data_IF_606269434246
#
_entry.id   IF_606269434246
#
_cell.length_a   1.000
_cell.length_b   1.000
_cell.length_c   1.000
_cell.angle_alpha   90.00
_cell.angle_beta   90.00
_cell.angle_gamma   90.00
#
_symmetry.space_group_name_H-M   'P 1'
#
loop_
_entity.id
_entity.type
_entity.pdbx_description
1 polymer ?
#
# COMPACT_ATOMS: atom_id res chain seq x y z
N UNK A 1 14.08 8.42 10.94
CA UNK A 1 14.39 8.92 10.09
C UNK A 1 15.38 7.77 9.78
N UNK A 2 15.20 6.82 8.34
CA UNK A 2 15.88 5.84 8.16
C UNK A 2 17.65 5.82 8.16
N UNK A 3 18.12 6.87 7.83
CA UNK A 3 19.04 7.51 7.34
C UNK A 3 20.16 7.94 8.50
N UNK A 4 19.32 8.57 9.58
CA UNK A 4 19.48 8.89 10.76
C UNK A 4 20.16 7.79 11.76
N UNK A 5 19.28 6.42 11.81
CA UNK A 5 19.45 5.49 12.41
C UNK A 5 20.53 4.40 11.89
N UNK A 6 20.83 4.40 10.51
CA UNK A 6 22.24 4.07 9.98
C UNK A 6 23.51 4.86 10.40
N UNK A 7 23.12 6.39 10.26
CA UNK A 7 24.48 7.16 10.92
C UNK A 7 24.53 6.68 12.51
N UNK A 8 23.56 6.69 13.09
CA UNK A 8 24.20 6.40 14.54
C UNK A 8 24.62 4.95 14.98
N UNK A 9 24.20 3.99 14.01
CA UNK A 9 24.85 2.19 14.45
C UNK A 9 26.19 2.12 13.80
N UNK A 10 26.43 3.22 12.90
CA UNK A 10 27.93 3.49 12.07
C UNK A 10 29.06 4.53 12.42
N UNK A 11 28.64 5.64 12.89
CA UNK A 11 29.46 7.00 13.53
C UNK A 11 29.61 7.03 14.76
N UNK A 12 30.70 6.37 14.98
CA UNK A 12 31.45 5.79 16.73
C UNK A 12 31.45 7.43 16.59
N UNK A 13 31.83 7.98 18.39
CA UNK A 13 31.85 9.02 18.70
C UNK A 13 31.13 10.13 18.70
N UNK A 14 30.29 10.42 17.22
CA UNK A 14 29.77 11.51 17.40
C UNK A 14 29.24 11.93 18.31
N UNK A 15 29.41 13.45 18.27
CA UNK A 15 28.63 14.24 20.00
C UNK A 15 27.39 14.97 19.45
N UNK A 16 27.21 15.11 18.28
CA UNK A 16 26.38 16.39 17.61
C UNK A 16 25.81 15.69 16.58
N UNK A 17 24.44 16.43 15.97
CA UNK A 17 23.82 15.89 14.81
C UNK A 17 24.84 16.33 13.58
N UNK A 18 25.65 17.56 13.84
CA UNK A 18 26.50 18.27 13.13
C UNK A 18 27.95 17.04 12.42
N UNK A 19 27.98 16.24 13.81
CA UNK A 19 29.28 15.05 13.82
C UNK A 19 28.66 14.16 12.45
N UNK A 20 27.15 14.02 12.81
CA UNK A 20 26.85 13.10 12.10
C UNK A 20 26.52 12.98 10.63
N UNK A 21 26.65 14.44 10.50
CA UNK A 21 26.60 14.88 8.92
C UNK A 21 27.97 15.19 8.77
N UNK A 22 29.24 15.35 8.96
CA UNK A 22 30.70 15.57 8.97
C UNK A 22 31.21 14.33 8.26
N UNK A 23 31.61 14.67 6.99
CA UNK A 23 32.25 13.26 6.33
C UNK A 23 33.46 13.96 5.62
N UNK A 24 34.62 13.70 6.22
CA UNK A 24 36.05 13.78 5.61
C UNK A 24 36.22 15.31 5.47
N UNK A 25 35.88 16.10 6.88
CA UNK A 25 36.19 17.39 6.59
C UNK A 25 34.81 18.66 6.25
N UNK A 26 33.85 17.70 5.56
CA UNK A 26 32.69 18.56 4.97
C UNK A 26 31.32 18.31 5.51
N UNK A 27 31.07 18.98 6.04
CA UNK A 27 29.26 19.17 6.67
C UNK A 27 28.51 19.18 5.45
N UNK A 28 27.91 18.08 5.20
CA UNK A 28 26.98 18.05 4.33
C UNK A 28 25.24 18.10 4.65
N UNK A 29 24.22 18.93 4.03
CA UNK A 29 23.01 19.14 4.12
C UNK A 29 21.65 18.18 4.78
N UNK A 30 22.24 16.80 4.58
CA UNK A 30 20.97 15.88 5.14
C UNK A 30 21.98 14.54 5.47
N UNK A 31 21.13 14.18 6.56
CA UNK A 31 21.79 12.45 7.02
C UNK A 31 21.79 11.64 5.64
N UNK A 32 21.06 11.82 4.87
CA UNK A 32 21.01 11.08 3.66
C UNK A 32 22.16 11.04 2.96
N UNK A 33 23.01 12.45 2.73
CA UNK A 33 23.93 12.67 1.59
C UNK A 33 25.35 12.16 2.55
N UNK A 34 25.22 12.22 3.75
CA UNK A 34 26.41 11.80 4.82
C UNK A 34 26.14 10.21 4.84
N UNK A 35 25.47 9.50 4.48
CA UNK A 35 25.25 8.06 4.75
C UNK A 35 25.82 7.78 3.22
N UNK A 36 25.27 8.19 2.70
CA UNK A 36 26.20 8.15 1.19
C UNK A 36 26.94 8.26 0.49
N UNK A 37 27.69 9.35 1.68
CA UNK A 37 29.13 9.72 1.22
C UNK A 37 30.17 8.64 1.81
N UNK A 38 29.48 8.28 3.09
CA UNK A 38 30.27 6.81 3.86
C UNK A 38 30.26 5.81 3.23
N UNK A 39 29.13 5.30 2.49
CA UNK A 39 28.92 3.93 1.23
C UNK A 39 28.58 3.39 2.36
N UNK A 40 27.29 3.45 3.21
CA UNK A 40 26.75 3.04 4.11
C UNK A 40 25.55 2.51 3.71
N UNK A 41 24.75 3.05 2.57
CA UNK A 41 23.39 2.92 2.09
C UNK A 41 24.27 2.70 0.58
N UNK A 42 23.37 0.81 -0.15
CA UNK A 42 23.43 1.16 -1.46
C UNK A 42 22.58 2.21 -2.23
N UNK A 43 22.95 2.42 -3.51
CA UNK A 43 21.91 3.63 -4.06
C UNK A 43 20.96 2.70 -4.34
N UNK A 44 19.26 2.55 -4.21
CA UNK A 44 18.23 2.98 -4.12
C UNK A 44 17.65 1.63 -4.97
N UNK A 45 18.53 1.10 -5.37
CA UNK A 45 18.33 -0.57 -5.71
C UNK A 45 17.74 -1.64 -4.66
N UNK A 46 17.78 -1.16 -3.53
CA UNK A 46 17.37 -2.13 -2.56
C UNK A 46 15.52 -1.87 -2.45
N UNK A 47 15.42 -0.20 -2.57
CA UNK A 47 13.94 -0.14 -2.59
C UNK A 47 13.09 -0.18 -4.52
N UNK A 48 13.96 -0.60 -5.31
CA UNK A 48 13.35 -0.76 -6.79
C UNK A 48 13.07 -2.31 -6.49
N UNK A 49 14.20 -2.88 -6.37
CA UNK A 49 14.27 -4.62 -5.66
C UNK A 49 12.83 -5.17 -4.73
N UNK A 50 12.95 -4.21 -3.61
CA UNK A 50 11.57 -4.32 -2.51
C UNK A 50 10.12 -4.18 -3.37
N UNK A 51 10.14 -3.20 -4.02
CA UNK A 51 8.72 -2.60 -5.10
C UNK A 51 8.69 -3.65 -5.94
N UNK A 52 9.69 -4.20 -6.69
CA UNK A 52 9.48 -5.11 -7.81
C UNK A 52 9.24 -6.62 -7.41
N UNK A 53 9.90 -6.99 -6.10
CA UNK A 53 9.38 -8.26 -5.24
C UNK A 53 7.96 -8.17 -5.17
N UNK A 54 7.53 -6.66 -4.52
CA UNK A 54 6.22 -6.70 -4.48
C UNK A 54 5.39 -6.93 -5.51
N UNK A 55 6.05 -6.39 -6.53
CA UNK A 55 4.95 -6.38 -7.73
C UNK A 55 4.30 -7.79 -8.45
N UNK A 56 5.38 -8.80 -7.96
CA UNK A 56 4.93 -10.04 -8.29
C UNK A 56 3.88 -10.91 -7.31
N UNK A 57 3.78 -10.42 -6.18
CA UNK A 57 2.93 -11.06 -4.78
C UNK A 57 1.50 -10.27 -4.98
N UNK A 58 1.66 -8.87 -4.62
CA UNK A 58 0.85 -8.27 -3.85
C UNK A 58 -0.19 -7.43 -5.44
N UNK A 59 -1.28 -7.25 -4.45
CA UNK A 59 -2.15 -6.39 -5.49
C UNK A 59 -1.47 -4.34 -5.90
N UNK A 60 -2.47 -4.60 -6.41
CA UNK A 60 -2.00 -2.60 -7.01
C UNK A 60 -1.66 -1.88 -6.19
N UNK A 61 -2.74 -2.00 -5.21
CA UNK A 61 -3.57 -1.19 -4.19
C UNK A 61 -2.58 -1.25 -2.96
N UNK A 62 -1.88 -2.40 -2.79
CA UNK A 62 -0.75 -3.01 -1.58
C UNK A 62 0.53 -2.05 -1.97
N UNK A 63 0.65 -2.12 -3.64
CA UNK A 63 2.07 -1.55 -3.89
C UNK A 63 1.89 0.16 -3.69
N UNK A 64 0.59 0.47 -4.31
CA UNK A 64 0.26 2.38 -4.00
C UNK A 64 0.74 2.49 -2.44
N UNK A 65 -0.11 1.48 -1.84
CA UNK A 65 -0.13 2.24 0.05
C UNK A 65 1.62 1.86 0.52
N UNK A 66 2.58 0.65 -0.34
CA UNK A 66 3.53 0.32 -0.21
C UNK A 66 4.61 1.56 -0.78
N UNK A 67 4.43 2.15 -1.88
CA UNK A 67 5.18 3.73 -2.45
C UNK A 67 4.74 4.39 -1.52
N UNK A 68 3.59 4.59 -1.10
CA UNK A 68 3.39 6.10 -0.35
C UNK A 68 4.34 5.80 0.87
N UNK A 69 4.48 4.65 1.65
CA UNK A 69 5.23 4.41 2.51
C UNK A 69 6.58 4.63 2.31
N UNK A 70 7.01 4.48 0.88
CA UNK A 70 8.60 4.48 0.73
C UNK A 70 8.75 5.97 1.07
N UNK A 71 8.16 6.59 0.09
CA UNK A 71 8.09 8.22 -0.21
C UNK A 71 8.11 9.03 1.25
N UNK A 72 7.39 8.75 2.39
CA UNK A 72 7.41 9.25 3.46
C UNK A 72 8.60 8.74 4.34
N UNK A 73 8.74 7.40 4.70
CA UNK A 73 10.48 7.26 5.40
C UNK A 73 11.37 6.75 5.17
N UNK A 74 11.42 6.32 3.63
CA UNK A 74 12.87 6.33 2.77
C UNK A 74 13.40 7.60 2.09
N UNK A 75 12.59 8.42 1.58
CA UNK A 75 13.03 9.35 1.28
C UNK A 75 14.11 9.69 0.14
N UNK A 76 13.29 8.36 -1.35
CA UNK A 76 14.15 8.36 -2.65
C UNK A 76 15.23 8.74 -2.89
N UNK A 77 15.91 8.99 -3.68
CA UNK A 77 16.86 9.81 -4.42
C UNK A 77 16.34 10.07 -5.94
N UNK A 78 15.48 8.96 -6.48
CA UNK A 78 14.73 9.47 -7.83
C UNK A 78 13.50 8.78 -7.35
N UNK A 79 12.65 9.91 -6.72
CA UNK A 79 10.95 9.29 -6.86
C UNK A 79 10.77 9.39 -8.38
N UNK A 80 10.76 9.82 -9.55
CA UNK A 80 10.33 9.78 -10.47
C UNK A 80 10.56 8.81 -11.51
N UNK A 81 12.15 8.49 -11.49
CA UNK A 81 12.23 7.25 -11.64
C UNK A 81 11.51 5.78 -11.06
N UNK A 82 11.70 6.01 -9.97
CA UNK A 82 10.71 5.31 -8.84
C UNK A 82 9.31 4.95 -9.49
N UNK A 83 8.73 6.03 -9.77
CA UNK A 83 7.20 6.25 -10.04
C UNK A 83 7.12 5.46 -11.54
N UNK A 84 7.89 5.66 -12.59
CA UNK A 84 7.53 5.67 -13.68
C UNK A 84 8.17 4.02 -14.32
N UNK A 85 9.06 3.31 -13.58
CA UNK A 85 9.12 1.74 -13.08
C UNK A 85 8.14 1.34 -12.50
N UNK A 86 7.75 1.81 -11.38
CA UNK A 86 6.44 1.31 -11.00
C UNK A 86 4.97 1.24 -10.90
N UNK A 87 4.48 2.84 -11.95
CA UNK A 87 3.35 2.83 -12.22
C UNK A 87 2.07 2.26 -13.29
N UNK A 88 3.35 1.11 -13.91
CA UNK A 88 2.26 0.30 -14.38
C UNK A 88 1.71 -0.72 -13.63
N UNK A 89 2.39 -1.33 -12.73
CA UNK A 89 1.96 -1.91 -11.68
C UNK A 89 0.55 -2.15 -10.93
N UNK A 90 0.79 -0.69 -10.36
CA UNK A 90 0.06 0.06 -9.49
C UNK A 90 -1.01 0.72 -10.23
N UNK A 91 -1.46 0.62 -11.40
CA UNK A 91 -2.12 0.37 -11.93
C UNK A 91 -3.33 -0.15 -12.78
N UNK A 92 -3.10 -1.52 -12.63
CA UNK A 92 -3.32 -2.83 -13.30
C UNK A 92 -5.23 -2.84 -12.88
N UNK A 93 -5.28 -2.94 -11.76
CA UNK A 93 -6.71 -2.53 -11.30
C UNK A 93 -7.41 -1.94 -12.16
N UNK A 94 -7.03 -0.09 -11.99
CA UNK A 94 -8.00 0.54 -12.96
C UNK A 94 -7.98 0.47 -13.62
N UNK A 95 -6.66 -0.27 -14.82
CA UNK A 95 -6.90 -0.51 -16.49
C UNK A 95 -8.14 -1.46 -17.31
N UNK A 96 -8.47 -2.22 -15.92
CA UNK A 96 -9.99 -3.13 -16.42
C UNK A 96 -11.01 -2.52 -16.77
N UNK A 97 -11.32 -1.18 -15.80
CA UNK A 97 -12.30 -0.47 -16.45
C UNK A 97 -12.13 0.77 -17.01
N UNK A 98 -11.02 1.02 -17.73
CA UNK A 98 -10.70 2.40 -18.22
C UNK A 98 -9.89 1.98 -19.23
N UNK A 99 -10.44 2.88 -20.86
CA UNK A 99 -8.94 2.73 -21.86
C UNK A 99 -8.37 3.87 -21.81
N UNK A 100 -8.25 4.81 -21.06
CA UNK A 100 -7.25 5.86 -21.03
C UNK A 100 -6.07 6.03 -20.17
N UNK A 101 -5.00 5.65 -20.62
CA UNK A 101 -3.99 5.93 -19.78
C UNK A 101 -3.69 6.88 -18.59
N UNK A 102 -3.86 8.31 -18.70
CA UNK A 102 -3.93 9.14 -18.95
C UNK A 102 -4.62 9.45 -17.09
N UNK A 103 -6.64 9.18 -17.90
CA UNK A 103 -7.45 8.93 -17.04
C UNK A 103 -6.83 7.56 -15.44
N UNK A 104 -6.14 6.65 -15.74
CA UNK A 104 -5.58 5.63 -14.99
C UNK A 104 -4.89 6.35 -13.87
N UNK A 105 -3.66 6.76 -14.63
CA UNK A 105 -2.48 7.43 -14.27
C UNK A 105 -2.67 8.44 -12.59
N UNK A 106 -4.34 9.47 -13.51
CA UNK A 106 -4.56 10.06 -12.31
C UNK A 106 -5.23 9.91 -11.10
N UNK A 107 -5.70 8.47 -11.76
CA UNK A 107 -6.56 7.81 -10.40
C UNK A 107 -5.28 7.45 -9.13
N UNK A 108 -4.46 6.68 -9.75
CA UNK A 108 -3.42 6.46 -9.36
C UNK A 108 -3.31 7.57 -8.40
N UNK A 109 -2.70 8.54 -9.20
CA UNK A 109 -2.39 9.65 -8.34
C UNK A 109 -3.15 10.10 -7.06
N UNK A 110 -4.25 10.12 -7.30
CA UNK A 110 -5.07 10.69 -6.79
C UNK A 110 -4.92 9.65 -5.18
N UNK A 111 -4.76 8.29 -5.24
CA UNK A 111 -5.30 7.42 -4.58
C UNK A 111 -3.73 7.25 -3.75
N UNK A 112 -2.43 7.99 -3.88
CA UNK A 112 -1.21 7.95 -3.04
C UNK A 112 -1.31 9.08 -2.58
N UNK A 113 -1.80 10.78 -3.06
CA UNK A 113 -2.17 11.39 -2.54
C UNK A 113 -2.99 11.18 -0.92
N UNK A 114 -3.96 10.71 -1.40
CA UNK A 114 -5.16 10.55 -0.01
C UNK A 114 -3.84 9.20 0.83
N UNK A 115 -3.15 8.38 0.39
CA UNK A 115 -2.31 8.05 1.46
C UNK A 115 -1.39 8.60 1.98
N UNK A 116 -0.72 9.71 1.37
CA UNK A 116 0.35 10.45 1.75
C UNK A 116 -0.41 12.16 2.80
N UNK A 117 -1.90 11.91 2.24
CA UNK A 117 -2.73 13.01 3.66
C UNK A 117 -2.74 12.36 4.70
N UNK A 118 -2.81 10.90 4.66
CA UNK A 118 -3.43 10.11 5.52
C UNK A 118 -2.01 10.29 7.00
N UNK A 119 -1.20 10.49 6.54
CA UNK A 119 0.33 10.53 7.21
C UNK A 119 0.86 12.06 7.09
N UNK A 120 0.01 12.85 7.01
CA UNK A 120 0.39 14.22 6.94
C UNK A 120 1.21 14.92 6.10
N UNK A 121 1.28 14.24 5.07
CA UNK A 121 2.11 14.92 4.29
C UNK A 121 1.94 15.09 2.93
N UNK A 122 1.88 16.24 2.29
CA UNK A 122 1.38 16.56 1.11
C UNK A 122 2.49 16.16 -0.16
N UNK A 123 1.32 15.80 -1.06
CA UNK A 123 1.89 15.32 -2.46
C UNK A 123 3.27 15.91 -3.33
N UNK A 124 2.75 17.11 -3.03
CA UNK A 124 3.39 18.66 -3.40
C UNK A 124 5.32 18.68 -3.45
N UNK A 125 5.06 17.91 -1.85
CA UNK A 125 6.59 18.02 -1.91
C UNK A 125 7.33 16.69 -1.86
N UNK A 126 6.59 15.81 -2.85
CA UNK A 126 7.53 14.92 -4.28
C UNK A 126 7.50 14.92 -5.61
N UNK A 127 8.30 14.89 -6.11
CA UNK A 127 8.86 15.35 -7.81
C UNK A 127 7.64 14.29 -8.22
N UNK A 128 6.25 14.85 -8.35
CA UNK A 128 5.36 13.79 -9.05
C UNK A 128 4.12 14.21 -10.35
N UNK A 129 3.99 13.91 -11.00
CA UNK A 129 3.15 14.68 -12.05
C UNK A 129 1.84 15.05 -11.08
N UNK A 130 1.35 16.41 -12.13
CA UNK A 130 0.05 17.62 -10.89
C UNK A 130 -1.32 16.69 -11.19
N UNK A 131 -1.75 16.39 -10.05
CA UNK A 131 -3.08 15.96 -10.40
C UNK A 131 -4.47 16.95 -10.45
N UNK A 132 -5.19 16.17 -11.18
CA UNK A 132 -6.64 16.80 -11.77
C UNK A 132 -7.35 15.73 -10.48
N UNK A 133 -8.03 16.58 -9.59
CA UNK A 133 -8.86 15.76 -8.97
C UNK A 133 -10.42 15.72 -9.30
N UNK A 134 -10.62 16.18 -10.33
CA UNK A 134 -11.62 15.32 -11.06
C UNK A 134 -11.93 14.54 -11.60
N UNK A 135 -11.03 13.04 -11.67
CA UNK A 135 -10.70 11.72 -11.76
C UNK A 135 -10.95 10.98 -10.59
N UNK A 136 -11.13 11.76 -9.31
CA UNK A 136 -11.44 10.86 -8.22
C UNK A 136 -12.51 9.80 -8.29
N UNK A 137 -11.84 8.46 -8.33
CA UNK A 137 -12.77 7.09 -8.05
C UNK A 137 -13.25 6.98 -7.14
N UNK A 138 -13.40 7.55 -5.72
CA UNK A 138 -14.15 7.41 -4.77
C UNK A 138 -15.18 8.50 -4.28
N UNK A 139 -15.67 8.68 -5.22
CA UNK A 139 -16.95 9.99 -5.03
C UNK A 139 -17.76 9.68 -4.28
N UNK A 140 -18.48 8.46 -3.87
CA UNK A 140 -18.95 7.87 -2.87
C UNK A 140 -18.84 7.31 -1.98
N UNK A 141 -17.45 6.31 -2.52
CA UNK A 141 -18.10 4.75 -1.41
C UNK A 141 -16.42 5.03 -0.53
N UNK A 142 -16.64 4.21 0.65
CA UNK A 142 -15.44 4.48 2.04
C UNK A 142 -14.24 3.61 1.53
N UNK A 143 -13.47 3.83 1.26
CA UNK A 143 -11.95 3.44 0.70
C UNK A 143 -11.94 1.53 0.93
N UNK A 144 -12.20 1.12 2.14
CA UNK A 144 -12.22 -0.06 2.67
C UNK A 144 -13.26 -0.96 1.67
N UNK A 145 -14.11 -0.32 1.12
CA UNK A 145 -15.62 -1.22 0.66
C UNK A 145 -14.90 -1.36 -0.69
N UNK A 146 -14.45 -0.17 -1.54
CA UNK A 146 -14.33 -0.24 -3.19
C UNK A 146 -12.83 -1.00 -2.81
N UNK A 147 -12.25 -1.10 -1.99
CA UNK A 147 -10.51 -1.82 -1.78
C UNK A 147 -11.31 -3.22 -1.88
N UNK A 148 -12.02 -3.91 -0.51
CA UNK A 148 -13.02 -4.96 -0.85
C UNK A 148 -13.55 -5.61 -2.22
N UNK A 149 -14.86 -4.61 -2.94
CA UNK A 149 -15.10 -4.80 -4.29
C UNK A 149 -14.15 -5.25 -5.37
N UNK A 150 -12.85 -5.10 -5.36
CA UNK A 150 -11.41 -4.85 -6.56
C UNK A 150 -10.68 -6.44 -6.55
N UNK A 151 -11.34 -6.88 -5.10
CA UNK A 151 -10.08 -8.45 -4.89
C UNK A 151 -11.47 -9.35 -6.14
N UNK A 152 -10.65 -10.26 -6.86
CA UNK A 152 -10.94 -11.45 -7.78
C UNK A 152 -11.51 -12.29 -6.49
N UNK A 153 -12.25 -12.98 -6.88
CA UNK A 153 -13.00 -13.99 -6.13
C UNK A 153 -12.52 -14.92 -6.97
N UNK A 154 -11.67 -16.03 -6.20
CA UNK A 154 -11.31 -17.17 -7.07
C UNK A 154 -12.52 -18.31 -7.16
N UNK A 155 -12.64 -18.86 -8.01
CA UNK A 155 -13.77 -20.24 -8.87
C UNK A 155 -13.55 -21.13 -7.40
N UNK A 156 -12.26 -21.42 -6.85
CA UNK A 156 -12.19 -21.94 -5.65
C UNK A 156 -12.70 -22.00 -4.53
N UNK A 157 -13.00 -20.60 -4.40
CA UNK A 157 -13.38 -20.13 -2.73
C UNK A 157 -15.32 -20.08 -2.76
N UNK A 158 -16.17 -20.27 -4.03
CA UNK A 158 -17.34 -20.98 -3.95
C UNK A 158 -17.71 -22.28 -3.43
N UNK A 159 -16.67 -23.10 -3.72
CA UNK A 159 -16.94 -24.38 -2.82
C UNK A 159 -16.31 -24.57 -1.60
N UNK A 160 -15.98 -23.36 -0.66
CA UNK A 160 -15.32 -23.22 0.75
C UNK A 160 -16.73 -22.98 1.68
N UNK A 161 -17.85 -22.83 1.06
CA UNK A 161 -18.73 -22.28 2.31
C UNK A 161 -20.03 -23.59 2.45
N UNK A 162 -19.12 -24.77 1.50
CA UNK A 162 -19.59 -26.27 2.23
C UNK A 162 -19.27 -26.64 2.63
N UNK A 163 -17.89 -26.47 3.45
CA UNK A 163 -16.45 -26.90 4.45
C UNK A 163 -16.21 -26.23 5.29
N UNK A 164 -17.36 -25.02 5.51
CA UNK A 164 -17.00 -24.06 7.23
C UNK A 164 -17.35 -25.32 7.73
N UNK A 165 -16.71 -25.21 9.38
CA UNK A 165 -17.13 -25.82 10.51
C UNK A 165 -18.49 -25.45 10.96
N UNK A 166 -19.09 -26.05 12.06
CA UNK A 166 -20.76 -25.43 12.44
C UNK A 166 -20.56 -23.85 13.23
N UNK A 167 -19.27 -23.39 13.90
CA UNK A 167 -19.17 -21.68 13.85
C UNK A 167 -19.42 -21.27 13.04
N UNK A 168 -18.89 -21.40 12.04
CA UNK A 168 -18.03 -20.61 10.88
C UNK A 168 -19.48 -20.41 10.12
N UNK A 169 -20.09 -21.65 9.73
CA UNK A 169 -21.31 -22.10 9.29
C UNK A 169 -22.61 -20.94 9.75
N UNK A 170 -22.46 -21.12 11.27
CA UNK A 170 -23.68 -20.34 11.78
C UNK A 170 -23.20 -18.59 11.39
N UNK A 171 -21.76 -18.30 11.72
CA UNK A 171 -22.07 -16.39 11.43
C UNK A 171 -22.14 -16.40 9.65
N UNK A 172 -21.75 -17.33 8.91
CA UNK A 172 -21.79 -17.25 7.12
C UNK A 172 -23.72 -16.85 7.20
N UNK A 173 -24.56 -18.27 7.91
CA UNK A 173 -25.74 -17.83 7.22
C UNK A 173 -26.53 -16.71 8.13
N UNK A 174 -26.28 -16.13 8.84
CA UNK A 174 -26.25 -15.13 9.60
C UNK A 174 -25.93 -14.12 8.89
N UNK A 175 -24.95 -13.91 8.95
CA UNK A 175 -24.30 -12.51 7.52
C UNK A 175 -25.43 -12.67 6.21
N UNK A 176 -25.51 -13.67 5.82
CA UNK A 176 -26.59 -13.89 4.35
C UNK A 176 -27.40 -13.87 4.50
N UNK A 177 -28.53 -14.44 5.80
CA UNK A 177 -29.38 -14.11 5.94
C UNK A 177 -30.08 -12.38 6.26
N UNK A 178 -28.61 -11.26 6.61
CA UNK A 178 -29.53 -9.53 6.85
C UNK A 178 -28.58 -9.56 5.30
N UNK A 179 -28.16 -10.07 4.74
CA UNK A 179 -28.40 -9.53 3.09
C UNK A 179 -29.22 -9.97 2.36
N UNK A 180 -29.51 -10.96 2.27
CA UNK A 180 -30.78 -11.53 1.78
C UNK A 180 -32.68 -10.57 1.95
N UNK A 181 -32.33 -10.23 3.36
CA UNK A 181 -33.68 -9.75 3.41
C UNK A 181 -32.90 -8.13 3.60
N UNK A 182 -31.91 -7.64 2.40
CA UNK A 182 -32.09 -5.96 2.63
C UNK A 182 -31.81 -5.24 3.75
N UNK A 183 -31.64 -6.07 5.01
CA UNK A 183 -31.61 -4.75 6.33
C UNK A 183 -30.14 -4.57 6.59
N UNK A 184 -29.12 -5.11 5.97
CA UNK A 184 -28.03 -4.84 5.94
C UNK A 184 -27.35 -4.81 7.23
N UNK A 185 -26.09 -4.56 7.89
CA UNK A 185 -25.76 -4.56 8.87
C UNK A 185 -24.36 -4.74 9.23
N UNK A 186 -23.55 -4.16 10.40
CA UNK A 186 -22.37 -4.29 10.68
C UNK A 186 -22.04 -5.76 11.74
N UNK A 187 -21.24 -6.49 11.48
CA UNK A 187 -20.93 -7.77 11.81
C UNK A 187 -19.22 -8.03 12.08
N UNK A 188 -18.97 -8.29 13.17
CA UNK A 188 -17.89 -8.78 13.79
C UNK A 188 -17.42 -10.01 13.97
N UNK A 189 -16.48 -10.84 13.37
CA UNK A 189 -16.03 -12.19 13.52
C UNK A 189 -15.00 -12.07 14.11
N UNK A 190 -14.92 -12.93 15.53
CA UNK A 190 -14.22 -12.50 16.19
C UNK A 190 -13.92 -14.25 16.48
N UNK A 191 -12.46 -14.68 16.75
CA UNK A 191 -12.09 -15.91 17.04
C UNK A 191 -10.53 -16.15 16.86
N UNK A 192 -10.39 -17.12 18.28
CA UNK A 192 -8.79 -17.29 18.34
C UNK A 192 -7.88 -17.44 17.05
N UNK A 193 -6.35 -17.27 16.97
CA UNK A 193 -5.80 -17.62 16.03
C UNK A 193 -6.19 -19.35 15.88
N UNK A 194 -5.69 -19.48 14.26
CA UNK A 194 -6.26 -21.15 13.60
C UNK A 194 -7.81 -21.01 13.31
N UNK A 195 -8.51 -20.60 13.94
CA UNK A 195 -9.95 -21.13 13.66
C UNK A 195 -10.54 -20.37 12.10
N UNK A 196 -9.79 -20.23 11.52
CA UNK A 196 -10.45 -20.25 9.70
C UNK A 196 -10.95 -18.79 9.29
N UNK A 197 -10.66 -18.04 10.12
CA UNK A 197 -11.41 -16.32 10.49
C UNK A 197 -11.17 -16.48 8.01
N UNK A 198 -10.17 -16.54 8.17
CA UNK A 198 -9.53 -16.10 6.85
C UNK A 198 -10.39 -17.07 5.46
N UNK A 199 -10.58 -18.06 6.19
CA UNK A 199 -11.76 -18.98 5.18
C UNK A 199 -12.90 -18.87 5.34
N UNK A 200 -13.89 -18.40 6.41
CA UNK A 200 -14.94 -17.53 6.39
C UNK A 200 -15.41 -16.46 5.37
N UNK A 201 -14.19 -14.98 5.29
CA UNK A 201 -14.52 -14.29 5.14
C UNK A 201 -14.35 -14.66 3.16
N UNK A 202 -13.04 -15.89 3.10
CA UNK A 202 -13.21 -15.61 1.54
C UNK A 202 -14.48 -16.46 0.83
N UNK A 203 -15.33 -17.45 2.06
CA UNK A 203 -16.41 -18.09 1.37
C UNK A 203 -17.65 -17.44 1.23
N UNK A 204 -18.06 -15.89 1.91
CA UNK A 204 -18.60 -14.82 2.02
C UNK A 204 -18.92 -13.96 0.86
N UNK A 205 -17.56 -13.73 0.57
CA UNK A 205 -16.76 -12.86 -0.24
C UNK A 205 -17.14 -13.65 -2.08
N UNK A 206 -17.01 -14.60 -2.01
CA UNK A 206 -16.98 -15.28 -2.93
C UNK A 206 -18.87 -15.39 -3.39
N UNK A 207 -19.74 -15.65 -2.38
CA UNK A 207 -21.18 -16.37 -2.64
C UNK A 207 -22.13 -14.67 -2.78
N UNK A 208 -21.37 -13.79 -2.15
CA UNK A 208 -22.08 -12.14 -2.93
C UNK A 208 -21.72 -11.80 -4.12
N UNK A 209 -20.93 -12.34 -4.60
CA UNK A 209 -19.82 -11.77 -5.87
C UNK A 209 -20.37 -12.78 -7.29
N UNK A 210 -21.15 -14.44 -6.76
CA UNK A 210 -21.93 -15.29 -8.09
C UNK A 210 -22.93 -14.28 -8.14
#
# INVERSE_FOLDING_TARGET
SYYLSVLLNHVTGATSFNDLRMVFGELLLTFREAAKRRDLIEVDNTLHEGIAEATLWMMPYVQRRLFATILVFYEPSDVLELWEKHKKAMSEDYKCNNQSSFVVEQMVLIDIWKLLELMQKDIKMYPLPDIDDTYDPSSNIPREIFEEANVEASIDDMALSKTVNEEQKAAYNEIMSAIDSDNGGLFFVDGPGGTGKTYLYRALHATIRS
#
